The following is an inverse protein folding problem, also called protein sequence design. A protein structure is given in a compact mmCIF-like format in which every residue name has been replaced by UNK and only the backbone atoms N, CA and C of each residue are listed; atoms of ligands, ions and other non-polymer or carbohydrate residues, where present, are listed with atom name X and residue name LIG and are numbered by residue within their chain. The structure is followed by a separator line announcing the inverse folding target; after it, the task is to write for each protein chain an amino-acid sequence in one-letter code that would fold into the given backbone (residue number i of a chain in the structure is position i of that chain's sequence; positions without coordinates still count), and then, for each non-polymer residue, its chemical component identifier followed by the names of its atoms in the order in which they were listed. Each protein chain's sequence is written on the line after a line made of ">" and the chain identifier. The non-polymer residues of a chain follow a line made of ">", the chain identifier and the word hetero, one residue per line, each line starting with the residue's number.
data_IF_611279294129
#
_entry.id   IF_611279294129
#
_cell.length_a   1.000
_cell.length_b   1.000
_cell.length_c   1.000
_cell.angle_alpha   90.00
_cell.angle_beta   90.00
_cell.angle_gamma   90.00
#
_symmetry.space_group_name_H-M   'P 1'
#
loop_
_entity.id
_entity.type
_entity.pdbx_description
1 polymer ?
#
# COMPACT_ATOMS: atom_id res chain seq x y z
N UNK A 1 -2.44 4.67 13.91
CA UNK A 1 -2.82 3.63 13.92
C UNK A 1 -4.42 3.50 15.14
N UNK A 2 -5.62 3.85 13.91
CA UNK A 2 -6.96 3.64 13.66
C UNK A 2 -7.62 3.05 15.28
N UNK A 3 -7.15 2.35 15.45
CA UNK A 3 -7.74 1.40 16.45
C UNK A 3 -7.61 2.41 17.56
N UNK A 4 -9.20 2.73 18.41
CA UNK A 4 -8.89 3.51 19.45
C UNK A 4 -9.88 3.01 20.77
N UNK A 5 -9.64 2.33 21.52
CA UNK A 5 -10.49 1.39 22.67
C UNK A 5 -10.58 1.79 24.47
N UNK A 6 -12.04 1.63 24.81
CA UNK A 6 -11.74 2.61 26.29
C UNK A 6 -10.34 1.85 27.01
N UNK A 7 -9.96 1.21 26.53
CA UNK A 7 -8.94 0.52 27.25
C UNK A 7 -7.53 0.01 26.67
N UNK A 8 -7.26 0.38 25.30
CA UNK A 8 -6.45 -0.14 23.95
C UNK A 8 -6.36 1.05 23.62
N UNK A 9 -4.65 1.68 23.94
CA UNK A 9 -4.36 2.95 24.02
C UNK A 9 -3.25 2.79 23.15
N UNK A 10 -2.89 1.56 22.47
CA UNK A 10 -1.50 1.72 21.77
C UNK A 10 -0.72 2.31 20.77
N UNK A 11 -1.74 2.86 19.99
CA UNK A 11 -1.50 4.05 18.80
C UNK A 11 -1.77 5.38 19.15
N UNK A 12 -1.97 5.66 20.32
CA UNK A 12 -2.32 7.00 20.79
C UNK A 12 -3.13 7.77 20.03
N UNK A 13 -3.87 7.42 18.43
CA UNK A 13 -4.51 8.57 17.79
C UNK A 13 -3.25 8.78 17.08
N UNK A 14 -2.49 8.27 16.52
CA UNK A 14 -1.42 9.10 15.72
C UNK A 14 -1.49 8.44 14.48
N UNK A 15 -1.21 9.58 13.70
CA UNK A 15 -1.34 9.30 11.74
C UNK A 15 -0.46 8.35 11.51
N UNK A 16 -0.33 7.07 10.78
CA UNK A 16 0.59 6.06 10.17
C UNK A 16 -0.35 5.82 8.97
N UNK A 17 0.91 4.79 8.23
CA UNK A 17 1.10 4.35 6.69
C UNK A 17 -0.63 3.63 6.68
N UNK A 18 -1.31 3.32 7.84
CA UNK A 18 -2.85 2.25 7.32
C UNK A 18 -3.80 3.36 6.69
N UNK A 19 -3.51 4.77 7.16
CA UNK A 19 -4.25 5.94 6.07
C UNK A 19 -4.03 6.08 5.01
N UNK A 20 -2.39 5.50 4.17
CA UNK A 20 -2.59 6.00 2.57
C UNK A 20 -2.66 4.56 2.25
N UNK A 21 -1.98 3.46 2.73
CA UNK A 21 -1.97 1.97 2.30
C UNK A 21 -4.14 1.91 2.23
N UNK A 22 -4.37 1.15 3.11
CA UNK A 22 -5.59 1.51 3.14
C UNK A 22 -6.78 1.71 3.30
N UNK A 23 -6.86 3.19 3.86
CA UNK A 23 -7.97 3.75 4.09
C UNK A 23 -8.56 4.65 2.79
N UNK A 24 -7.36 5.19 2.40
CA UNK A 24 -7.24 6.16 1.22
C UNK A 24 -7.70 6.02 -0.21
N UNK A 25 -7.15 4.71 -0.57
CA UNK A 25 -7.45 4.03 -1.87
C UNK A 25 -9.23 3.89 -2.10
N UNK A 26 -9.53 3.41 -1.17
CA UNK A 26 -10.96 3.15 -1.84
C UNK A 26 -11.75 5.14 -1.51
N UNK A 27 -11.43 5.63 -0.78
CA UNK A 27 -12.49 6.80 -0.22
C UNK A 27 -11.42 7.73 -1.62
N UNK A 28 -10.88 7.29 -2.52
CA UNK A 28 -10.10 8.23 -3.88
C UNK A 28 -11.61 8.17 -4.73
N UNK A 29 -12.44 7.09 -4.60
CA UNK A 29 -13.12 6.53 -5.85
C UNK A 29 -14.63 6.47 -5.21
N UNK A 30 -14.63 6.98 -3.60
CA UNK A 30 -16.34 6.31 -3.06
C UNK A 30 -16.26 8.56 -3.01
N UNK A 31 -15.26 8.74 -2.01
CA UNK A 31 -15.42 9.93 -1.18
C UNK A 31 -14.12 11.14 -1.86
N UNK A 32 -13.95 11.45 -2.96
CA UNK A 32 -12.48 12.20 -3.24
C UNK A 32 -12.31 13.89 -2.44
N UNK A 33 -13.15 14.16 -2.19
CA UNK A 33 -13.39 15.20 -1.04
C UNK A 33 -12.61 15.05 0.70
N UNK A 34 -12.91 13.54 1.05
CA UNK A 34 -13.17 13.37 1.91
C UNK A 34 -11.49 12.37 1.63
N UNK A 35 -10.87 11.63 0.62
CA UNK A 35 -9.45 11.56 0.54
C UNK A 35 -8.46 12.61 0.35
N UNK A 36 -9.02 13.67 -0.23
CA UNK A 36 -8.14 15.26 0.06
C UNK A 36 -8.01 15.82 0.75
N UNK A 37 -9.11 15.75 2.32
CA UNK A 37 -8.93 16.52 3.39
C UNK A 37 -7.98 15.26 4.01
N UNK A 38 -7.65 13.84 3.85
CA UNK A 38 -6.78 13.25 4.23
C UNK A 38 -4.69 13.45 3.85
N UNK A 39 -5.51 13.92 2.71
CA UNK A 39 -3.78 14.05 2.02
C UNK A 39 -3.65 15.61 2.29
N UNK A 40 -4.20 16.42 2.61
CA UNK A 40 -3.99 17.76 3.30
C UNK A 40 -3.33 17.61 4.07
N UNK A 41 -3.89 17.01 4.87
CA UNK A 41 -3.41 16.72 6.06
C UNK A 41 -1.28 16.38 6.59
N UNK A 42 -1.04 15.32 5.79
CA UNK A 42 0.26 15.43 4.87
C UNK A 42 0.74 16.64 4.48
N UNK A 43 0.16 17.43 3.33
CA UNK A 43 0.68 18.42 2.70
C UNK A 43 0.97 19.33 3.48
N UNK A 44 0.31 19.66 4.83
CA UNK A 44 0.30 20.75 5.43
C UNK A 44 1.37 20.34 6.37
N UNK A 45 2.08 19.36 7.26
CA UNK A 45 2.84 18.43 7.55
C UNK A 45 4.34 18.46 6.86
N UNK A 46 3.98 19.15 5.41
CA UNK A 46 5.69 18.43 4.72
C UNK A 46 6.98 19.04 5.39
N UNK A 47 6.91 20.21 6.04
CA UNK A 47 7.90 21.13 6.79
C UNK A 47 8.23 20.41 8.09
N UNK A 48 7.50 19.27 8.76
CA UNK A 48 7.91 18.53 9.70
C UNK A 48 8.46 17.19 9.30
N UNK A 49 8.03 16.79 7.75
CA UNK A 49 9.17 15.71 7.49
C UNK A 49 10.12 15.98 6.95
N UNK A 50 10.36 17.54 5.86
CA UNK A 50 11.48 17.57 6.03
C UNK A 50 12.39 18.10 7.06
N UNK A 51 12.48 18.42 8.11
CA UNK A 51 12.90 18.45 9.86
C UNK A 51 13.77 16.83 9.72
N UNK A 52 12.49 16.33 9.83
CA UNK A 52 12.82 14.27 10.17
C UNK A 52 13.79 14.01 9.20
N UNK A 53 13.84 14.43 8.02
CA UNK A 53 14.84 13.90 7.10
C UNK A 53 16.38 14.40 7.28
N UNK A 54 16.16 15.59 8.05
CA UNK A 54 17.56 16.55 8.31
C UNK A 54 18.18 15.76 9.41
N UNK A 55 17.35 15.58 10.41
CA UNK A 55 17.75 14.80 12.16
C UNK A 55 18.62 13.49 11.49
N UNK A 56 18.30 12.62 9.95
CA UNK A 56 19.43 11.36 9.58
C UNK A 56 19.44 12.14 9.04
N UNK A 57 20.21 13.19 8.73
CA UNK A 57 21.64 13.44 7.54
C UNK A 57 20.96 13.48 6.13
N UNK A 58 19.38 13.24 5.62
CA UNK A 58 19.00 13.16 4.72
C UNK A 58 18.09 14.10 4.22
N UNK A 59 18.11 13.91 2.98
CA UNK A 59 17.55 15.56 1.71
C UNK A 59 16.02 14.77 1.77
N UNK A 60 14.95 15.53 1.70
CA UNK A 60 14.17 15.56 0.71
C UNK A 60 12.61 15.64 1.92
N UNK A 61 11.76 14.68 1.38
CA UNK A 61 10.74 14.88 2.99
C UNK A 61 11.16 13.15 3.40
N UNK A 62 11.06 12.81 4.52
CA UNK A 62 11.07 11.69 5.48
C UNK A 62 9.66 11.48 6.59
N UNK A 63 8.80 11.06 5.96
CA UNK A 63 7.38 11.20 6.96
C UNK A 63 7.20 10.23 8.32
N UNK A 64 7.21 11.04 8.89
CA UNK A 64 7.18 9.92 10.53
C UNK A 64 6.29 8.49 10.23
N UNK A 65 7.06 7.89 11.24
CA UNK A 65 6.07 6.44 11.09
C UNK A 65 4.62 6.63 12.12
N UNK A 66 5.10 6.99 13.42
CA UNK A 66 3.26 7.20 13.91
C UNK A 66 4.00 9.06 13.97
N UNK A 67 2.76 10.08 12.86
CA UNK A 67 2.51 11.12 13.01
C UNK A 67 1.33 12.00 14.63
N UNK A 68 2.36 12.55 14.69
CA UNK A 68 1.37 13.51 15.54
C UNK A 68 0.35 14.75 14.83
N UNK A 69 -0.72 14.04 15.46
CA UNK A 69 -1.90 14.98 14.80
C UNK A 69 -1.47 16.21 14.79
N UNK A 70 -1.06 16.88 15.56
CA UNK A 70 -1.24 18.81 15.87
C UNK A 70 0.40 18.91 15.39
N UNK A 71 1.50 18.12 15.15
CA UNK A 71 2.47 18.71 14.71
C UNK A 71 3.12 18.13 13.44
N UNK A 72 2.40 16.86 13.54
CA UNK A 72 3.01 15.95 12.20
C UNK A 72 4.43 15.79 12.35
N UNK A 73 5.08 15.62 13.43
CA UNK A 73 6.32 15.57 13.89
C UNK A 73 6.37 13.66 14.48
N UNK A 74 7.55 13.19 14.40
CA UNK A 74 7.82 11.99 14.78
C UNK A 74 7.12 11.91 16.14
N UNK A 75 6.19 10.91 16.21
CA UNK A 75 5.52 10.25 17.74
C UNK A 75 5.61 9.27 17.92
N UNK A 76 6.27 8.27 17.62
CA UNK A 76 6.41 6.98 18.12
C UNK A 76 7.05 6.88 19.48
N UNK A 77 6.13 6.06 20.30
CA UNK A 77 7.01 6.20 21.68
C UNK A 77 8.45 5.30 21.92
N UNK A 78 9.17 5.68 22.52
CA UNK A 78 9.80 5.54 23.06
C UNK A 78 11.36 5.33 21.92
N UNK A 79 12.55 4.64 22.44
CA UNK A 79 13.53 4.16 21.10
C UNK A 79 13.26 3.33 19.87
N UNK A 80 11.54 2.71 19.92
CA UNK A 80 11.61 1.58 18.65
C UNK A 80 11.85 1.48 17.27
N UNK A 81 12.48 0.84 16.74
CA UNK A 81 13.06 0.86 15.71
C UNK A 81 12.25 1.14 14.58
N UNK A 82 10.95 1.26 14.62
CA UNK A 82 10.25 1.79 13.50
C UNK A 82 10.35 3.59 13.31
N UNK A 83 10.47 4.60 14.44
CA UNK A 83 10.69 5.74 13.97
C UNK A 83 12.12 5.82 13.25
N UNK A 84 13.20 5.25 13.30
CA UNK A 84 14.35 5.11 12.67
C UNK A 84 14.13 4.52 11.47
N UNK A 85 13.83 3.59 11.19
CA UNK A 85 13.59 2.65 9.94
C UNK A 85 12.91 1.78 9.43
N UNK A 86 11.59 2.28 9.41
CA UNK A 86 10.56 2.06 8.84
C UNK A 86 10.27 3.55 7.95
N UNK A 87 10.85 3.14 6.98
CA UNK A 87 11.38 4.34 5.52
C UNK A 87 10.37 4.13 4.59
N UNK A 88 9.23 3.13 4.53
CA UNK A 88 8.20 2.77 3.40
C UNK A 88 7.11 4.08 3.83
N UNK A 89 6.99 4.76 4.75
CA UNK A 89 5.79 5.74 5.31
C UNK A 89 6.20 6.10 4.36
N UNK A 90 7.46 7.27 3.39
CA UNK A 90 7.31 8.64 2.97
C UNK A 90 6.86 8.09 1.26
N UNK A 91 6.95 6.56 1.39
CA UNK A 91 6.79 6.15 -0.28
C UNK A 91 5.39 5.87 -0.07
N UNK A 92 4.40 5.47 0.68
CA UNK A 92 2.98 5.29 0.89
C UNK A 92 2.21 6.20 0.85
N UNK A 93 2.75 7.84 1.44
CA UNK A 93 2.43 8.72 1.15
C UNK A 93 2.65 9.74 0.31
N UNK A 94 3.89 9.64 -0.75
CA UNK A 94 3.80 9.89 -1.92
C UNK A 94 3.03 9.28 -3.22
N UNK A 95 2.94 7.68 -3.01
CA UNK A 95 2.38 6.94 -3.62
C UNK A 95 0.96 7.59 -3.82
N UNK A 96 0.15 7.59 -2.54
CA UNK A 96 -1.55 8.28 -2.27
C UNK A 96 -1.27 9.40 -2.48
N UNK A 97 -0.50 10.08 -2.71
CA UNK A 97 -0.93 11.49 -3.50
C UNK A 97 -1.16 11.58 -5.37
N UNK A 98 -0.04 10.44 -5.67
CA UNK A 98 -0.41 10.28 -7.10
C UNK A 98 -1.39 9.65 -7.54
N UNK A 99 -1.93 8.55 -6.80
CA UNK A 99 -3.14 7.72 -7.27
C UNK A 99 -4.25 8.89 -6.83
N UNK A 100 -4.60 9.99 -6.04
CA UNK A 100 -5.38 10.29 -5.82
C UNK A 100 -5.71 11.55 -7.09
N UNK A 101 -4.21 12.28 -7.80
CA UNK A 101 -4.35 13.04 -8.75
C UNK A 101 -4.46 12.24 -10.24
N UNK A 102 -4.02 11.49 -9.94
CA UNK A 102 -4.52 10.45 -11.60
C UNK A 102 -5.83 10.36 -11.19
N UNK A 103 -6.64 9.60 -10.29
CA UNK A 103 -7.94 9.05 -10.09
C UNK A 103 -8.87 10.66 -10.62
N UNK A 104 -8.60 11.51 -10.23
CA UNK A 104 -9.28 12.84 -9.44
C UNK A 104 -8.91 13.76 -11.12
N UNK A 105 -7.85 13.29 -12.19
CA UNK A 105 -7.90 14.04 -12.94
C UNK A 105 -7.36 15.95 -12.58
N UNK A 106 -7.32 15.73 -11.28
CA UNK A 106 -7.22 17.44 -10.98
C UNK A 106 -5.97 17.91 -11.30
N UNK A 107 -5.22 18.67 -12.52
CA UNK A 107 -4.02 18.67 -12.97
C UNK A 107 -3.77 20.44 -11.38
N UNK A 108 -4.47 21.22 -11.19
CA UNK A 108 -3.98 21.98 -10.21
C UNK A 108 -3.80 20.85 -8.89
N UNK A 109 -4.36 20.00 -8.13
CA UNK A 109 -3.54 19.29 -7.36
C UNK A 109 -2.75 18.60 -7.37
N UNK A 110 -2.02 18.06 -8.94
CA UNK A 110 -1.17 17.35 -9.59
C UNK A 110 0.26 18.29 -9.21
N UNK A 111 0.02 19.91 -9.94
CA UNK A 111 0.90 20.66 -9.63
C UNK A 111 1.21 20.85 -8.80
N UNK A 112 0.45 21.62 -7.44
CA UNK A 112 0.60 22.16 -5.78
C UNK A 112 0.81 21.42 -4.90
N UNK A 113 -0.12 20.43 -4.84
CA UNK A 113 0.23 18.97 -3.77
C UNK A 113 0.83 18.09 -4.16
N UNK A 114 0.67 17.49 -5.13
CA UNK A 114 1.23 15.79 -5.15
C UNK A 114 3.13 16.16 -5.72
N UNK A 115 3.05 16.96 -6.46
CA UNK A 115 4.37 17.08 -7.31
C UNK A 115 5.68 17.45 -6.02
N UNK A 116 5.18 18.11 -4.97
CA UNK A 116 6.07 18.80 -4.07
C UNK A 116 6.35 17.48 -3.12
N UNK A 117 5.17 16.48 -2.93
CA UNK A 117 5.75 15.44 -2.26
C UNK A 117 6.23 14.24 -3.02
N UNK A 118 6.08 14.19 -4.33
CA UNK A 118 6.96 13.14 -4.73
C UNK A 118 8.26 13.44 -5.21
N UNK A 119 8.65 14.95 -5.45
CA UNK A 119 9.66 15.37 -5.77
C UNK A 119 10.66 14.96 -4.24
N UNK A 120 9.73 15.35 -3.14
CA UNK A 120 10.42 15.53 -1.48
C UNK A 120 10.23 14.11 -1.54
N UNK A 121 9.74 12.67 -1.69
CA UNK A 121 10.16 11.54 -1.71
C UNK A 121 11.06 11.15 -2.72
N UNK A 122 11.01 11.72 -3.87
CA UNK A 122 12.71 11.17 -4.86
C UNK A 122 13.71 11.49 -4.55
N UNK A 123 13.82 12.91 -4.27
CA UNK A 123 14.64 13.86 -3.45
C UNK A 123 15.35 12.73 -1.89
N UNK A 124 14.49 11.87 -1.21
CA UNK A 124 14.85 11.60 0.08
C UNK A 124 15.37 10.25 -0.37
N UNK A 125 15.11 9.75 -1.43
CA UNK A 125 15.20 8.05 -2.18
C UNK A 125 16.59 8.37 -2.68
N UNK A 126 16.93 9.60 -3.10
CA UNK A 126 18.47 9.79 -3.47
C UNK A 126 19.51 10.19 -2.57
N UNK A 127 18.94 10.06 -1.25
CA UNK A 127 19.38 10.30 -0.18
C UNK A 127 20.00 8.85 0.54
N UNK A 128 18.46 8.26 0.68
CA UNK A 128 18.95 7.15 1.52
C UNK A 128 19.26 5.36 0.82
N UNK A 129 19.25 5.69 -0.60
CA UNK A 129 19.84 4.90 -1.61
C UNK A 129 21.20 4.69 -1.46
N UNK A 130 21.69 3.41 -1.29
CA UNK A 130 23.60 4.00 -1.49
C UNK A 130 23.88 2.68 -2.72
N UNK A 131 24.80 3.44 -3.78
CA UNK A 131 25.07 2.39 -4.83
C UNK A 131 26.03 1.78 -4.20
N UNK A 132 25.87 0.00 -5.28
CA UNK A 132 26.18 -1.24 -5.07
C UNK A 132 26.66 -1.45 -6.47
N UNK A 133 27.54 -2.55 -6.38
CA UNK A 133 27.75 -3.24 -7.69
C UNK A 133 26.15 -4.07 -8.14
N UNK A 134 25.03 -4.35 -7.20
CA UNK A 134 23.60 -4.83 -7.57
C UNK A 134 22.61 -3.93 -8.02
N UNK A 135 23.43 -2.69 -7.96
CA UNK A 135 22.15 -1.36 -7.73
C UNK A 135 22.28 -0.39 -6.76
N UNK A 136 21.02 0.00 -6.60
CA UNK A 136 20.92 0.72 -4.98
C UNK A 136 20.43 0.08 -4.39
N UNK A 137 20.60 -0.05 -3.36
CA UNK A 137 20.40 -0.68 -1.96
C UNK A 137 19.90 0.19 -0.70
N UNK A 138 18.71 -0.41 -0.16
CA UNK A 138 18.52 0.15 0.84
C UNK A 138 18.62 -0.75 1.85
N UNK A 139 19.82 -0.19 3.00
CA UNK A 139 20.65 -1.03 3.91
C UNK A 139 19.67 -0.34 5.56
N UNK A 140 19.97 -1.62 6.33
CA UNK A 140 19.07 -0.91 7.55
C UNK A 140 17.86 -0.35 7.86
N UNK A 141 16.89 -1.22 6.88
CA UNK A 141 15.68 -0.78 6.94
C UNK A 141 14.20 -1.46 7.63
N UNK A 142 13.55 -1.09 8.26
CA UNK A 142 11.92 -1.99 9.17
C UNK A 142 11.13 -1.84 7.86
N UNK A 143 10.65 -3.04 6.99
CA UNK A 143 9.11 -3.24 6.37
C UNK A 143 8.33 -3.16 7.55
N UNK A 144 7.45 -3.94 6.59
CA UNK A 144 5.94 -4.41 7.24
C UNK A 144 5.89 -5.59 7.76
N UNK A 145 6.98 -6.10 7.94
CA UNK A 145 7.21 -7.59 8.82
C UNK A 145 7.64 -6.70 9.91
N UNK A 146 7.81 -6.15 10.32
CA UNK A 146 8.16 -4.90 12.10
C UNK A 146 8.51 -6.61 12.75
N UNK A 147 10.13 -6.81 12.60
CA UNK A 147 10.35 -6.99 13.72
C UNK A 147 11.52 -6.19 14.31
N UNK A 148 12.44 -6.47 15.45
CA UNK A 148 13.02 -5.97 16.62
C UNK A 148 14.50 -5.30 16.12
N UNK A 149 15.19 -5.98 14.83
CA UNK A 149 16.50 -5.53 14.12
C UNK A 149 16.05 -5.28 12.44
N UNK A 150 17.13 -4.38 12.13
CA UNK A 150 16.65 -3.40 10.79
C UNK A 150 16.82 -4.54 9.97
N UNK A 151 17.01 -4.85 8.54
CA UNK A 151 17.19 -5.90 7.78
C UNK A 151 17.69 -4.86 6.46
N UNK A 152 18.52 -5.63 5.30
CA UNK A 152 18.45 -5.11 4.27
C UNK A 152 18.03 -5.33 3.38
N UNK A 153 17.62 -4.30 2.15
CA UNK A 153 16.91 -4.55 1.06
C UNK A 153 15.44 -5.03 1.22
N UNK A 154 14.63 -4.48 2.08
CA UNK A 154 13.30 -5.07 2.20
C UNK A 154 12.75 -4.76 1.14
N UNK A 155 12.15 -6.04 0.44
CA UNK A 155 11.56 -5.78 -0.94
C UNK A 155 9.96 -5.28 -0.89
N UNK A 156 9.41 -4.80 -0.13
CA UNK A 156 7.65 -3.69 -0.01
C UNK A 156 8.61 -1.94 -0.41
N UNK A 157 9.28 -2.36 0.55
CA UNK A 157 9.74 -0.80 0.85
C UNK A 157 10.51 -0.48 -0.88
N UNK A 158 11.86 -1.80 -1.51
CA UNK A 158 12.66 -1.30 -2.07
C UNK A 158 11.23 -1.40 -3.70
N UNK A 159 10.10 -1.76 -3.50
CA UNK A 159 9.21 -2.21 -4.78
C UNK A 159 8.29 -0.68 -4.68
N UNK A 160 7.88 -0.08 -3.12
CA UNK A 160 7.13 1.01 -3.21
C UNK A 160 8.28 2.23 -3.62
N UNK A 161 9.49 1.85 -3.64
CA UNK A 161 10.46 3.17 -4.23
C UNK A 161 10.37 2.95 -5.73
N UNK A 162 10.37 2.14 -6.24
CA UNK A 162 10.24 2.19 -7.57
C UNK A 162 8.94 2.41 -8.67
N UNK A 163 7.71 2.43 -7.48
CA UNK A 163 6.28 2.87 -7.73
C UNK A 163 6.40 4.32 -7.84
N UNK A 164 6.99 4.68 -6.49
CA UNK A 164 6.81 6.29 -6.14
C UNK A 164 8.12 6.99 -7.34
N UNK A 165 9.28 6.17 -7.67
CA UNK A 165 10.27 6.86 -8.85
C UNK A 165 9.33 7.27 -10.20
N UNK A 166 8.51 6.30 -10.59
CA UNK A 166 7.83 6.14 -11.70
C UNK A 166 6.76 7.17 -11.69
N UNK A 167 6.15 7.43 -10.56
CA UNK A 167 4.90 8.09 -10.66
C UNK A 167 5.30 9.93 -10.48
N UNK A 168 7.00 9.77 -9.72
CA UNK A 168 7.63 11.50 -9.95
C UNK A 168 8.27 11.64 -11.31
N UNK A 169 8.43 10.49 -12.04
CA UNK A 169 8.85 10.64 -13.64
C UNK A 169 6.89 11.26 -14.49
N UNK A 170 6.35 10.18 -14.37
CA UNK A 170 5.48 10.46 -14.33
C UNK A 170 4.82 11.89 -14.55
N UNK A 171 4.20 12.16 -13.27
CA UNK A 171 4.14 13.54 -12.82
C UNK A 171 4.85 14.93 -13.25
N UNK A 172 6.21 14.36 -13.18
CA UNK A 172 6.88 15.35 -14.01
C UNK A 172 7.08 15.96 -15.56
N UNK A 173 6.48 14.39 -16.46
CA UNK A 173 5.72 14.68 -17.91
C UNK A 173 4.88 15.34 -17.95
N UNK A 174 3.15 14.82 -17.36
CA UNK A 174 2.40 15.73 -17.14
C UNK A 174 3.06 17.15 -17.08
N UNK A 175 3.46 17.41 -16.23
CA UNK A 175 3.62 19.18 -15.80
C UNK A 175 4.52 19.60 -16.79
N UNK A 176 5.79 19.26 -17.69
CA UNK A 176 6.45 19.82 -18.28
C UNK A 176 7.52 20.49 -17.21
N UNK A 177 7.76 18.87 -16.26
CA UNK A 177 8.77 20.04 -15.22
C UNK A 177 10.21 18.89 -15.57
N UNK A 178 11.30 19.93 -15.12
CA UNK A 178 12.42 19.09 -15.20
C UNK A 178 12.81 18.13 -14.08
N UNK A 179 12.82 16.71 -14.39
CA UNK A 179 13.83 15.45 -13.46
C UNK A 179 15.04 15.49 -13.37
N UNK A 180 15.93 15.06 -12.44
CA UNK A 180 16.84 14.13 -12.44
C UNK A 180 16.93 13.04 -13.32
N UNK A 181 18.29 12.86 -13.98
CA UNK A 181 18.44 11.50 -15.00
C UNK A 181 18.97 10.38 -13.49
N UNK A 182 19.13 10.75 -12.10
CA UNK A 182 19.52 9.63 -11.18
C UNK A 182 17.94 9.16 -10.65
N UNK A 183 17.10 9.63 -11.16
CA UNK A 183 16.10 9.10 -10.55
C UNK A 183 15.19 7.69 -11.35
N UNK A 184 15.36 8.04 -12.79
CA UNK A 184 15.02 7.05 -13.79
C UNK A 184 16.15 6.12 -13.59
N UNK A 185 17.45 6.28 -13.28
CA UNK A 185 18.30 5.39 -13.09
C UNK A 185 18.32 4.81 -11.74
N UNK A 186 17.98 4.84 -10.37
CA UNK A 186 17.53 4.53 -9.59
C UNK A 186 15.67 3.74 -9.67
N UNK A 187 15.07 4.19 -10.93
CA UNK A 187 13.94 3.16 -10.57
C UNK A 187 14.25 2.11 -11.61
N UNK A 188 15.00 1.89 -12.11
CA UNK A 188 15.52 1.15 -13.17
C UNK A 188 16.36 -0.59 -12.36
N UNK A 189 17.07 0.43 -11.61
CA UNK A 189 18.44 -0.54 -11.14
C UNK A 189 18.36 -0.41 -9.37
N UNK A 190 16.85 -0.74 -8.60
CA UNK A 190 16.60 -1.17 -7.08
C UNK A 190 17.29 -2.79 -7.15
N UNK A 191 18.22 -3.08 -6.00
CA UNK A 191 18.69 -3.98 -5.88
C UNK A 191 17.68 -5.39 -5.00
N UNK A 192 16.47 -5.55 -5.67
CA UNK A 192 15.57 -6.70 -4.93
C UNK A 192 16.01 -7.99 -4.33
N UNK A 193 15.52 -8.19 -3.25
CA UNK A 193 16.33 -9.67 -3.11
C UNK A 193 15.68 -10.75 -3.61
N UNK A 194 16.05 -11.41 -4.70
CA UNK A 194 15.41 -11.87 -5.82
C UNK A 194 16.16 -13.48 -5.36
N UNK A 195 15.01 -14.94 -5.06
CA UNK A 195 15.98 -16.15 -5.31
C UNK A 195 14.87 -17.22 -5.69
N UNK A 196 15.13 -17.89 -6.90
CA UNK A 196 14.48 -18.91 -7.71
C UNK A 196 13.18 -18.05 -8.44
N UNK A 197 13.08 -17.08 -9.18
CA UNK A 197 12.53 -16.01 -9.30
C UNK A 197 11.25 -15.94 -8.65
N UNK A 198 11.59 -16.28 -7.38
CA UNK A 198 10.92 -15.39 -6.42
C UNK A 198 11.49 -13.88 -5.50
N UNK A 199 10.42 -13.24 -5.27
CA UNK A 199 10.74 -11.99 -4.71
C UNK A 199 11.03 -12.32 -3.04
N UNK A 200 11.65 -11.96 -2.63
CA UNK A 200 12.17 -12.89 -1.22
C UNK A 200 11.82 -11.13 -0.38
N UNK A 201 11.45 -11.54 1.06
CA UNK A 201 11.25 -10.32 1.91
C UNK A 201 12.23 -9.63 2.02
N UNK A 202 13.36 -9.73 2.04
CA UNK A 202 14.89 -8.78 2.19
C UNK A 202 15.70 -9.98 2.50
N UNK A 203 17.50 -9.24 2.08
CA UNK A 203 18.18 -10.01 1.70
C UNK A 203 18.46 -11.16 3.08
N UNK A 204 18.61 -12.49 2.68
CA UNK A 204 18.99 -13.43 3.49
C UNK A 204 17.79 -13.89 3.92
N UNK A 205 16.65 -13.67 3.28
CA UNK A 205 15.12 -14.11 4.15
C UNK A 205 14.73 -15.76 4.34
N UNK A 206 14.15 -15.77 5.38
CA UNK A 206 14.03 -17.27 5.89
C UNK A 206 12.55 -17.57 6.09
N UNK A 207 11.58 -18.04 5.55
CA UNK A 207 10.51 -18.11 5.72
C UNK A 207 10.10 -19.06 7.25
N UNK A 208 11.18 -19.20 7.84
CA UNK A 208 10.71 -19.91 9.22
C UNK A 208 11.23 -19.08 10.77
N UNK A 209 12.04 -17.90 10.09
CA UNK A 209 12.17 -16.53 10.45
C UNK A 209 10.90 -16.17 11.75
N UNK A 210 10.90 -15.48 12.99
CA UNK A 210 9.64 -14.30 13.45
C UNK A 210 9.00 -13.60 12.12
N UNK A 211 8.15 -13.55 12.18
CA UNK A 211 7.56 -12.26 10.95
C UNK A 211 7.87 -12.57 9.63
N UNK A 212 8.28 -14.36 9.76
CA UNK A 212 8.45 -14.40 8.05
C UNK A 212 7.25 -14.99 7.10
N UNK A 213 6.65 -15.32 7.58
CA UNK A 213 4.79 -15.35 6.92
C UNK A 213 4.31 -13.71 6.53
N UNK A 214 4.80 -12.87 6.75
CA UNK A 214 4.28 -11.98 6.81
C UNK A 214 4.46 -11.42 4.76
N UNK A 215 3.37 -11.42 3.64
CA UNK A 215 3.32 -10.93 3.11
C UNK A 215 3.78 -9.58 2.22
N UNK A 216 5.06 -9.03 2.18
CA UNK A 216 5.42 -7.97 2.25
C UNK A 216 5.89 -8.11 0.52
N UNK A 217 6.05 -9.03 -0.38
CA UNK A 217 6.40 -8.60 -1.31
C UNK A 217 5.32 -8.95 -2.25
N UNK A 218 4.07 -9.49 -2.00
CA UNK A 218 2.20 -9.30 -2.36
C UNK A 218 2.25 -8.13 -2.16
N UNK A 219 2.35 -7.46 -0.77
CA UNK A 219 2.13 -6.22 -0.88
C UNK A 219 2.49 -5.16 -1.96
N UNK A 220 3.63 -5.34 -2.41
CA UNK A 220 4.31 -4.84 -3.30
C UNK A 220 3.51 -4.82 -4.60
N UNK A 221 3.19 -6.16 -5.30
CA UNK A 221 2.61 -6.85 -5.86
C UNK A 221 1.10 -5.78 -6.53
N UNK A 222 0.49 -5.88 -5.07
CA UNK A 222 -0.98 -4.85 -4.31
C UNK A 222 -1.29 -5.03 -3.33
N UNK A 223 -1.08 -3.76 -2.83
CA UNK A 223 -1.92 -3.07 -3.69
C UNK A 223 -0.97 -1.92 -4.42
N UNK A 224 0.39 -1.98 -4.21
CA UNK A 224 1.21 -0.77 -5.15
C UNK A 224 1.29 -1.18 -5.96
N UNK A 225 1.02 -2.52 -6.71
CA UNK A 225 1.12 -2.06 -8.22
C UNK A 225 2.38 -2.47 -8.61
N UNK A 226 3.94 -3.09 -8.17
CA UNK A 226 5.01 -3.20 -8.34
C UNK A 226 4.77 -3.88 -9.73
N UNK A 227 5.56 -3.17 -10.93
CA UNK A 227 5.49 -4.01 -12.26
C UNK A 227 6.34 -5.21 -12.52
N UNK A 228 6.20 -6.35 -11.84
CA UNK A 228 6.87 -7.95 -11.57
C UNK A 228 6.95 -8.14 -13.16
N UNK A 229 8.18 -9.23 -13.95
CA UNK A 229 8.05 -9.84 -14.79
C UNK A 229 6.49 -11.11 -14.44
N UNK A 230 5.51 -11.20 -15.21
CA UNK A 230 4.81 -12.02 -14.98
C UNK A 230 5.10 -13.39 -14.10
N UNK A 231 6.32 -13.73 -14.89
CA UNK A 231 6.49 -15.17 -13.95
C UNK A 231 7.36 -14.73 -12.67
N UNK A 232 7.84 -13.96 -12.42
CA UNK A 232 8.39 -13.53 -11.01
C UNK A 232 7.21 -13.41 -10.52
N UNK A 233 6.19 -12.57 -10.56
CA UNK A 233 4.97 -11.80 -10.08
C UNK A 233 4.23 -13.22 -9.42
N UNK A 234 4.24 -14.46 -10.24
CA UNK A 234 3.44 -16.03 -10.33
C UNK A 234 4.17 -16.63 -9.23
N UNK A 235 5.03 -16.70 -9.78
CA UNK A 235 6.22 -17.60 -8.39
C UNK A 235 5.84 -16.86 -7.05
N UNK A 236 6.07 -15.76 -7.17
CA UNK A 236 6.27 -14.70 -5.84
C UNK A 236 4.78 -14.87 -5.35
N UNK A 237 3.93 -14.87 -6.05
CA UNK A 237 2.15 -15.04 -5.65
C UNK A 237 1.82 -16.63 -5.06
N UNK A 238 2.53 -17.66 -5.26
CA UNK A 238 2.35 -18.93 -5.07
C UNK A 238 3.11 -19.40 -4.08
N UNK A 239 4.62 -18.95 -3.62
CA UNK A 239 4.96 -18.85 -2.97
C UNK A 239 4.76 -18.29 -1.70
N UNK A 240 4.06 -17.24 -1.17
CA UNK A 240 3.82 -16.11 0.05
C UNK A 240 2.03 -17.05 0.18
N UNK A 241 1.50 -17.52 -0.52
CA UNK A 241 0.42 -18.38 -0.67
C UNK A 241 0.29 -19.71 0.19
N UNK A 242 1.26 -20.03 -0.67
CA UNK A 242 2.05 -21.08 0.65
C UNK A 242 2.28 -21.16 1.84
N UNK A 243 2.32 -19.66 2.38
CA UNK A 243 2.33 -19.01 3.63
C UNK A 243 1.28 -19.07 4.74
N UNK A 244 0.14 -18.55 3.50
CA UNK A 244 -0.82 -17.94 4.18
C UNK A 244 -1.61 -18.48 5.47
N UNK A 245 -1.18 -19.99 5.88
CA UNK A 245 -1.93 -20.46 6.97
C UNK A 245 -0.94 -19.60 8.55
N UNK A 246 0.13 -19.21 8.11
CA UNK A 246 0.59 -18.78 9.01
C UNK A 246 0.43 -17.46 9.75
N UNK A 247 -0.29 -16.54 8.44
CA UNK A 247 -0.22 -15.52 8.60
C UNK A 247 -1.41 -15.09 8.73
N UNK A 248 -2.71 -15.79 8.10
CA UNK A 248 -4.07 -15.21 8.15
C UNK A 248 -4.68 -14.97 9.41
N UNK A 249 -5.45 -14.01 9.57
CA UNK A 249 -6.10 -13.64 11.07
C UNK A 249 -4.88 -12.76 11.73
N UNK A 250 -3.80 -12.31 11.06
CA UNK A 250 -3.29 -11.39 11.19
C UNK A 250 -3.30 -9.95 11.22
N UNK A 251 -3.35 -8.79 11.20
CA UNK A 251 -4.40 -7.59 10.73
C UNK A 251 -3.92 -7.48 9.56
N UNK A 252 -4.36 -5.81 8.57
CA UNK A 252 -4.01 -5.41 7.37
C UNK A 252 -4.11 -6.39 6.48
N UNK A 253 -3.26 -7.13 6.03
CA UNK A 253 -2.80 -7.90 4.42
C UNK A 253 -3.75 -9.18 4.52
N UNK A 254 -4.34 -9.82 5.81
CA UNK A 254 -5.22 -10.79 5.38
C UNK A 254 -6.46 -10.36 4.86
N UNK A 255 -6.92 -9.68 5.05
CA UNK A 255 -8.19 -8.77 3.85
C UNK A 255 -7.89 -8.82 2.60
N UNK A 256 -6.49 -8.67 2.01
CA UNK A 256 -6.19 -8.92 0.46
C UNK A 256 -5.82 -10.48 0.28
N UNK A 257 -5.68 -11.47 0.91
CA UNK A 257 -5.25 -12.44 0.52
C UNK A 257 -6.10 -13.55 -0.34
N UNK A 258 -7.11 -13.11 -0.29
CA UNK A 258 -8.63 -13.69 -1.54
C UNK A 258 -8.14 -13.31 -2.72
N UNK A 259 -7.62 -11.94 -2.87
CA UNK A 259 -7.34 -11.45 -4.36
C UNK A 259 -6.11 -11.79 -4.84
N UNK A 260 -5.25 -12.32 -4.31
CA UNK A 260 -3.81 -12.89 -4.64
C UNK A 260 -4.07 -14.69 -4.94
N UNK A 261 -5.34 -15.06 -4.36
CA UNK A 261 -5.31 -16.66 -4.93
C UNK A 261 -6.51 -16.28 -5.81
N UNK A 262 -7.43 -15.19 -5.59
CA UNK A 262 -8.16 -15.08 -7.21
C UNK A 262 -7.66 -14.50 -8.62
N UNK A 263 -6.10 -13.82 -8.25
CA UNK A 263 -5.20 -13.59 -9.18
C UNK A 263 -4.08 -15.22 -10.27
N UNK A 264 -4.21 -16.02 -9.38
CA UNK A 264 -3.72 -17.33 -9.53
C UNK A 264 -4.58 -18.22 -10.56
N UNK A 265 -6.24 -17.66 -10.04
CA UNK A 265 -7.04 -18.39 -10.86
C UNK A 265 -7.85 -19.38 -9.63
N UNK A 266 -7.31 -19.56 -8.34
CA UNK A 266 -7.82 -20.30 -7.33
C UNK A 266 -8.73 -19.90 -6.60
N UNK A 267 -10.09 -20.33 -7.34
CA UNK A 267 -11.25 -19.63 -6.65
C UNK A 267 -12.16 -19.82 -5.47
N UNK A 268 -11.51 -21.57 -5.32
CA UNK A 268 -12.36 -21.84 -3.79
C UNK A 268 -11.25 -21.49 -2.63
N UNK A 269 -9.77 -21.17 -3.13
CA UNK A 269 -9.13 -20.56 -1.95
C UNK A 269 -9.00 -19.11 -2.05
N UNK A 270 -9.63 -18.47 -3.08
CA UNK A 270 -9.76 -16.85 -2.66
C UNK A 270 -10.66 -16.71 -2.24
N UNK A 271 -12.24 -17.75 -2.35
CA UNK A 271 -13.42 -17.75 -1.64
C UNK A 271 -13.03 -17.83 0.18
N UNK A 272 -12.38 -19.09 0.57
CA UNK A 272 -11.74 -18.91 1.84
C UNK A 272 -11.08 -18.45 2.56
N UNK A 273 -10.24 -17.82 1.59
CA UNK A 273 -9.24 -16.44 2.37
C UNK A 273 -10.24 -15.11 2.62
N UNK A 274 -11.06 -15.08 1.56
CA UNK A 274 -11.91 -13.79 1.92
C UNK A 274 -12.75 -13.85 3.62
N UNK A 275 -13.51 -15.00 3.25
CA UNK A 275 -13.88 -15.57 5.23
C UNK A 275 -12.81 -15.37 6.23
N UNK A 276 -11.75 -16.46 5.75
CA UNK A 276 -10.57 -15.95 6.70
C UNK A 276 -9.93 -14.94 7.39
N UNK A 277 -9.88 -14.22 5.62
CA UNK A 277 -8.79 -13.05 5.96
C UNK A 277 -9.48 -11.71 6.31
N UNK A 278 -11.35 -11.80 6.46
CA UNK A 278 -11.79 -10.43 6.54
C UNK A 278 -13.32 -11.07 7.60
N UNK A 279 -13.86 -11.76 6.57
CA UNK A 279 -15.26 -12.40 7.22
C UNK A 279 -15.25 -12.54 8.87
N UNK A 280 -14.18 -13.39 9.46
CA UNK A 280 -13.99 -13.64 10.85
C UNK A 280 -13.62 -12.41 11.35
N UNK A 281 -13.14 -11.62 11.03
CA UNK A 281 -12.66 -10.52 11.71
C UNK A 281 -13.97 -9.89 12.13
N UNK A 282 -14.56 -9.48 11.91
CA UNK A 282 -16.01 -9.07 11.78
C UNK A 282 -16.74 -9.91 13.27
N UNK A 283 -17.17 -8.75 14.41
CA UNK A 283 -18.07 -9.30 15.52
C UNK A 283 -19.51 -9.13 14.80
N UNK A 284 -20.66 -9.79 15.17
CA UNK A 284 -21.57 -9.97 14.58
C UNK A 284 -22.25 -8.35 15.14
N UNK A 285 -22.02 -7.95 16.30
CA UNK A 285 -22.81 -6.91 16.90
C UNK A 285 -22.35 -5.57 16.85
N UNK A 286 -22.49 -4.65 15.63
CA UNK A 286 -22.83 -3.47 14.91
C UNK A 286 -21.44 -3.77 14.03
N UNK A 287 -21.38 -4.45 13.32
CA UNK A 287 -20.77 -5.43 12.05
C UNK A 287 -18.89 -4.78 12.24
N UNK A 288 -18.71 -4.61 13.96
CA UNK A 288 -17.36 -4.02 14.23
C UNK A 288 -16.04 -5.31 13.58
N UNK A 289 -15.46 -4.38 12.42
CA UNK A 289 -13.84 -5.31 12.40
C UNK A 289 -13.49 -5.08 13.89
N UNK A 290 -12.46 -6.44 14.19
CA UNK A 290 -11.23 -6.00 14.99
C UNK A 290 -10.04 -6.42 14.32
N UNK A 291 -8.97 -5.70 14.98
CA UNK A 291 -7.40 -5.90 14.36
C UNK A 291 -6.89 -7.32 14.26
N UNK A 292 -6.92 -8.14 15.43
CA UNK A 292 -7.04 -9.38 15.05
C UNK A 292 -7.96 -10.69 15.24
N UNK A 293 -7.70 -12.04 14.54
CA UNK A 293 -8.67 -12.63 14.52
C UNK A 293 -9.10 -13.97 15.86
N UNK A 294 -10.50 -13.70 16.89
CA UNK A 294 -10.11 -13.37 17.99
C UNK A 294 -10.06 -14.84 18.45
N UNK A 295 -10.21 -16.06 17.31
CA UNK A 295 -10.21 -17.41 17.49
C UNK A 295 -8.83 -18.19 17.20
N UNK A 296 -7.77 -16.92 16.19
CA UNK A 296 -6.74 -17.15 16.43
C UNK A 296 -5.81 -16.50 17.47
N UNK A 297 -5.71 -15.71 17.75
CA UNK A 297 -4.92 -14.82 18.56
C UNK A 297 -6.27 -14.36 19.69
N UNK A 298 -6.35 -15.50 20.73
CA UNK A 298 -7.18 -14.95 21.90
C UNK A 298 -6.63 -14.39 22.97
N UNK A 299 -5.83 -14.50 22.81
CA UNK A 299 -4.57 -13.13 23.69
C UNK A 299 -4.54 -11.46 23.22
N UNK A 300 -4.56 -11.65 22.26
CA UNK A 300 -4.95 -10.22 21.59
C UNK A 300 -5.94 -9.36 22.37
N UNK A 301 -6.06 -8.11 22.83
CA UNK A 301 -7.36 -7.66 22.58
C UNK A 301 -8.27 -7.22 21.24
N UNK A 302 -9.83 -7.46 21.82
CA UNK A 302 -10.47 -7.30 20.65
C UNK A 302 -10.64 -5.73 20.38
N UNK A 303 -9.76 -5.06 19.82
CA UNK A 303 -9.22 -3.60 19.35
C UNK A 303 -10.39 -3.79 17.92
N UNK A 304 -11.18 -2.60 18.17
CA UNK A 304 -12.06 -2.19 16.65
C UNK A 304 -12.70 -0.98 17.26
N UNK A 305 -13.12 -0.40 16.22
CA UNK A 305 -12.70 -1.01 14.77
C UNK A 305 -11.59 -0.77 14.07
N UNK A 306 -11.05 -1.34 13.35
CA UNK A 306 -9.71 -1.61 12.61
C UNK A 306 -10.00 -1.51 11.39
N UNK A 307 -9.46 -0.13 11.32
CA UNK A 307 -9.99 0.80 9.51
C UNK A 307 -8.66 -0.15 8.66
N UNK A 308 -7.54 -0.60 9.08
CA UNK A 308 -6.97 -1.13 7.89
C UNK A 308 -7.44 -2.19 7.29
N UNK A 309 -8.13 -3.53 8.18
CA UNK A 309 -8.65 -4.44 7.49
C UNK A 309 -9.96 -4.22 6.82
N UNK A 310 -10.82 -3.27 7.66
CA UNK A 310 -11.88 -2.64 6.46
C UNK A 310 -11.34 -2.57 4.96
N UNK A 311 -10.45 -1.14 5.34
CA UNK A 311 -9.48 -0.74 3.97
C UNK A 311 -9.21 -1.78 3.06
N UNK A 312 -8.49 -2.82 3.81
CA UNK A 312 -7.82 -3.95 2.87
C UNK A 312 -9.02 -4.93 1.83
N UNK A 313 -10.33 -5.02 3.09
CA UNK A 313 -11.37 -5.55 2.31
C UNK A 313 -12.10 -4.97 1.05
N UNK A 314 -12.08 -3.77 0.95
CA UNK A 314 -12.65 -2.85 -0.04
C UNK A 314 -11.70 -2.29 -0.65
N UNK A 315 -9.93 -2.64 -0.50
CA UNK A 315 -9.24 -2.68 -1.72
C UNK A 315 -9.42 -3.38 -2.36
N UNK A 316 -9.53 -4.94 -1.73
CA UNK A 316 -9.87 -6.02 -2.90
C UNK A 316 -11.33 -5.95 -3.68
N UNK A 317 -12.26 -5.25 -3.15
CA UNK A 317 -13.32 -5.36 -4.02
C UNK A 317 -13.73 -4.18 -5.14
N UNK A 318 -12.51 -3.20 -4.82
CA UNK A 318 -12.42 -1.94 -5.68
C UNK A 318 -11.65 -1.86 -6.48
N UNK A 319 -10.76 -2.34 -6.28
CA UNK A 319 -9.29 -2.73 -7.03
C UNK A 319 -8.31 -3.82 -7.14
N UNK A 320 -8.43 -4.51 -6.48
CA UNK A 320 -7.81 -6.42 -6.43
C UNK A 320 -8.75 -6.79 -7.30
N UNK A 321 -9.85 -7.62 -7.32
CA UNK A 321 -10.72 -8.17 -7.96
C UNK A 321 -10.91 -7.52 -9.41
N UNK A 322 -11.44 -6.29 -9.61
CA UNK A 322 -11.73 -5.83 -10.56
C UNK A 322 -10.33 -5.62 -11.57
N UNK A 323 -9.27 -5.61 -10.98
CA UNK A 323 -8.05 -5.22 -11.98
C UNK A 323 -7.85 -3.87 -11.96
N UNK A 324 -8.69 -2.93 -11.25
CA UNK A 324 -8.31 -1.55 -11.33
C UNK A 324 -6.98 -0.79 -10.96
N UNK A 325 -6.10 -0.62 -11.78
CA UNK A 325 -4.81 0.10 -11.36
C UNK A 325 -4.65 1.48 -11.75
N UNK A 326 -4.80 2.09 -11.68
CA UNK A 326 -4.85 3.61 -11.73
C UNK A 326 -3.19 4.49 -12.05
N UNK A 327 -3.03 4.66 -12.94
CA UNK A 327 -1.81 4.86 -13.58
C UNK A 327 -1.37 6.14 -14.59
N UNK A 328 -2.55 6.29 -14.93
CA UNK A 328 -2.95 7.46 -15.93
C UNK A 328 -3.62 8.54 -15.97
N UNK A 329 -4.17 9.70 -16.38
CA UNK A 329 -5.26 10.35 -16.58
C UNK A 329 -6.51 9.30 -17.61
N UNK A 330 -6.24 8.35 -18.02
CA UNK A 330 -6.88 7.63 -18.75
C UNK A 330 -7.92 6.55 -18.42
N UNK A 331 -8.91 6.40 -18.19
CA UNK A 331 -9.81 5.30 -17.22
C UNK A 331 -10.15 4.43 -17.84
N UNK A 332 -10.09 4.50 -19.10
CA UNK A 332 -10.11 3.14 -20.39
C UNK A 332 -9.15 2.02 -20.14
N UNK A 333 -7.65 2.19 -19.33
CA UNK A 333 -6.84 1.95 -19.84
C UNK A 333 -6.59 1.40 -17.64
N UNK A 334 -7.24 2.08 -16.76
CA UNK A 334 -6.97 1.65 -15.50
C UNK A 334 -7.54 -0.48 -15.19
N UNK A 335 -8.85 -0.78 -15.53
CA UNK A 335 -9.03 -2.47 -16.26
C UNK A 335 -7.72 -2.91 -17.00
N UNK A 336 -7.08 -3.28 -15.89
CA UNK A 336 -5.27 -3.66 -16.13
C UNK A 336 -5.64 -5.58 -16.17
N UNK A 337 -6.14 -6.58 -15.73
CA UNK A 337 -6.21 -7.70 -15.64
C UNK A 337 -7.67 -8.18 -15.78
N UNK A 338 -7.71 -9.78 -16.39
CA UNK A 338 -9.00 -10.41 -16.50
C UNK A 338 -9.68 -10.52 -15.11
N UNK A 339 -10.94 -10.88 -14.96
CA UNK A 339 -11.88 -10.55 -13.59
C UNK A 339 -12.02 -11.84 -13.12
N UNK A 340 -11.10 -12.46 -12.01
CA UNK A 340 -11.23 -13.41 -11.22
C UNK A 340 -11.81 -13.43 -9.83
N UNK A 341 -12.95 -14.15 -9.98
CA UNK A 341 -13.45 -13.80 -8.44
C UNK A 341 -13.30 -14.53 -7.93
N UNK A 342 -13.70 -14.81 -6.15
CA UNK A 342 -14.28 -15.93 -5.54
C UNK A 342 -15.20 -17.34 -5.94
N UNK A 343 -15.08 -18.59 -5.88
CA UNK A 343 -16.19 -19.36 -6.13
C UNK A 343 -17.60 -18.82 -5.33
N UNK A 344 -18.35 -19.37 -6.28
CA UNK A 344 -20.10 -18.55 -6.04
C UNK A 344 -20.20 -16.98 -6.62
N UNK A 345 -19.37 -16.51 -6.37
CA UNK A 345 -19.17 -15.15 -7.01
C UNK A 345 -19.15 -14.75 -8.50
N UNK A 346 -20.39 -14.37 -9.04
CA UNK A 346 -20.75 -13.82 -10.49
C UNK A 346 -20.16 -12.49 -10.50
N UNK A 347 -20.40 -11.43 -10.10
CA UNK A 347 -19.99 -9.89 -10.07
C UNK A 347 -19.66 -9.50 -9.16
N UNK A 348 -18.63 -8.21 -9.25
CA UNK A 348 -18.43 -7.11 -8.36
C UNK A 348 -19.07 -5.79 -9.04
N UNK A 349 -20.09 -5.42 -8.51
CA UNK A 349 -21.05 -4.07 -9.07
C UNK A 349 -20.65 -2.83 -7.92
N UNK A 350 -20.34 -1.43 -8.23
CA UNK A 350 -20.21 -0.39 -6.87
C UNK A 350 -21.18 0.67 -8.32
N UNK A 351 -22.33 0.60 -7.50
CA UNK A 351 -23.26 1.74 -8.55
C UNK A 351 -22.84 3.05 -8.63
N UNK A 352 -22.23 3.56 -7.56
CA UNK A 352 -21.66 4.80 -7.50
C UNK A 352 -20.06 5.26 -7.09
N UNK A 353 -19.09 5.49 -7.88
CA UNK A 353 -18.11 5.64 -7.89
C UNK A 353 -17.82 7.05 -8.55
N UNK A 354 -16.53 8.11 -8.31
CA UNK A 354 -15.99 9.14 -8.83
C UNK A 354 -14.93 8.60 -9.91
N UNK A 355 -15.09 8.99 -11.19
CA UNK A 355 -13.70 9.41 -11.92
C UNK A 355 -13.64 10.69 -12.36
N UNK A 356 -12.48 11.31 -12.45
CA UNK A 356 -12.40 12.97 -12.83
C UNK A 356 -13.44 13.54 -12.12
N UNK A 357 -13.89 13.21 -11.02
CA UNK A 357 -15.41 14.14 -10.86
C UNK A 357 -16.81 13.55 -11.32
N UNK A 358 -16.81 13.28 -12.24
CA UNK A 358 -17.93 12.45 -12.77
C UNK A 358 -18.42 11.58 -11.64
N UNK A 359 -19.64 11.33 -11.62
CA UNK A 359 -20.13 9.64 -11.03
C UNK A 359 -20.21 8.64 -12.32
N UNK A 360 -19.27 7.49 -11.46
CA UNK A 360 -19.48 6.50 -12.63
C UNK A 360 -20.06 4.96 -12.13
N UNK A 361 -20.01 4.18 -12.53
CA UNK A 361 -20.36 2.51 -12.58
C UNK A 361 -19.15 1.79 -12.52
N UNK A 362 -18.64 1.10 -11.26
CA UNK A 362 -17.93 -0.47 -11.82
C UNK A 362 -18.58 -1.57 -11.49
N UNK A 363 -18.29 -2.28 -13.11
CA UNK A 363 -18.64 -3.55 -13.31
C UNK A 363 -17.86 -4.47 -13.11
N UNK A 364 -17.76 -5.66 -12.61
CA UNK A 364 -16.59 -6.42 -12.88
C UNK A 364 -17.37 -7.83 -12.62
N UNK A 365 -18.08 -8.40 -13.93
CA UNK A 365 -18.08 -9.71 -13.88
C UNK A 365 -17.01 -10.63 -14.28
N UNK A 366 -17.50 -12.32 -13.06
CA UNK A 366 -16.14 -13.11 -13.72
C UNK A 366 -16.37 -13.59 -15.08
N UNK A 367 -15.03 -14.02 -15.22
CA UNK A 367 -14.68 -14.37 -16.60
C UNK A 367 -14.35 -13.28 -17.81
N UNK A 368 -15.04 -11.94 -17.47
CA UNK A 368 -14.44 -11.06 -18.36
C UNK A 368 -12.88 -10.64 -18.48
N UNK A 369 -12.80 -10.50 -19.74
CA UNK A 369 -10.94 -9.78 -19.90
C UNK A 369 -10.55 -8.70 -19.08
N UNK A 370 -12.06 -7.44 -18.33
CA UNK A 370 -11.52 -6.92 -17.88
C UNK A 370 -12.80 -6.09 -17.44
N UNK A 371 -12.78 -5.88 -16.44
CA UNK A 371 -13.39 -4.81 -16.01
C UNK A 371 -13.95 -3.50 -16.81
N UNK A 372 -15.13 -3.13 -16.44
CA UNK A 372 -16.11 -1.77 -17.05
C UNK A 372 -16.42 -0.92 -16.40
N UNK A 373 -15.79 0.48 -16.93
CA UNK A 373 -16.54 1.77 -15.97
C UNK A 373 -17.20 2.45 -16.56
N UNK A 374 -18.07 2.87 -16.46
CA UNK A 374 -20.14 3.43 -17.03
C UNK A 374 -19.74 4.68 -16.54
N UNK A 375 -19.56 5.81 -17.27
CA UNK A 375 -19.70 7.16 -16.53
C UNK A 375 -21.37 7.30 -17.04
N UNK A 376 -21.95 7.71 -15.64
CA UNK A 376 -23.47 8.28 -15.64
C UNK A 376 -23.75 9.10 -16.92
N UNK A 377 -24.77 9.03 -16.95
CA UNK A 377 -25.12 10.27 -18.08
C UNK A 377 -25.36 11.34 -17.88
#
# INVERSE_FOLDING_TARGET
>A
GLAQWHDYHYYYGHVMWDLEVFALPPLVLLQPDAARTVLDFRFERREAARRNAKLYGRRGLQFPWESSMTTGEESTPGAGHGAWHEDHVTLDVAHAFAQYAMATGDTLFLRERAWPILKGAAEWLASRLTPSRRGYELRQTVGIAETGQPVDNDAFTLMAARVVLNDTLWCARELDLPTRPSWADMAEHLALPIRDHVIQSHDGFKASEPKGATPGPLAGLFPFWYPAEPEMARATLEFYLGLADKYIGSPMLSAIYGVWAAWLGDRRRSLDLFDAGYGQFVDDRFMQTYEYRPDRWPEQPKAGPFFANLGGFLLGLLYGLPGLHIRTHEPSTWPSRPVVLPETWDAVEVEQLWVHGRPARLIAPHGADRARIELHA
#
